data_IF_359610529658
#
_entry.id   IF_359610529658
#
_cell.length_a   1.000
_cell.length_b   1.000
_cell.length_c   1.000
_cell.angle_alpha   90.00
_cell.angle_beta   90.00
_cell.angle_gamma   90.00
#
_symmetry.space_group_name_H-M   'P 1'
#
loop_
_entity.id
_entity.type
_entity.pdbx_description
1 polymer ?
#
# COMPACT_ATOMS: atom_id res chain seq x y z
N UNK A 1 42.34 -61.20 38.95
CA UNK A 1 41.67 -61.79 40.32
C UNK A 1 40.18 -61.89 40.13
N UNK A 2 39.72 -62.80 39.81
CA UNK A 2 38.82 -64.26 40.70
C UNK A 2 37.53 -64.13 40.26
N UNK A 3 37.01 -64.98 39.00
CA UNK A 3 36.61 -66.31 39.66
C UNK A 3 35.33 -66.20 40.35
N UNK A 4 34.04 -67.19 39.55
CA UNK A 4 33.81 -68.37 39.86
C UNK A 4 32.26 -67.82 39.26
N UNK A 5 31.79 -68.68 38.11
CA UNK A 5 30.97 -69.88 37.44
C UNK A 5 29.99 -70.69 38.36
N UNK A 6 29.27 -70.91 37.37
CA UNK A 6 28.36 -72.19 37.17
C UNK A 6 27.43 -72.62 37.82
N UNK A 7 25.79 -73.12 37.51
CA UNK A 7 25.45 -74.66 37.40
C UNK A 7 23.96 -74.45 36.44
N UNK A 8 24.10 -75.24 35.49
CA UNK A 8 22.98 -76.04 35.05
C UNK A 8 21.92 -76.58 35.31
N UNK A 9 20.13 -76.86 34.95
CA UNK A 9 19.88 -77.91 35.17
C UNK A 9 18.09 -77.62 34.03
N UNK A 10 17.74 -77.79 33.02
CA UNK A 10 17.74 -79.01 32.47
C UNK A 10 16.29 -79.61 32.53
N UNK A 11 15.11 -79.66 31.44
CA UNK A 11 14.09 -80.66 31.39
C UNK A 11 13.29 -79.99 30.78
N UNK A 12 13.35 -80.40 29.23
CA UNK A 12 12.20 -80.97 28.51
C UNK A 12 10.94 -80.69 28.67
N UNK A 13 10.45 -80.51 27.06
CA UNK A 13 8.83 -81.45 26.29
C UNK A 13 7.70 -80.43 26.69
N UNK A 14 7.10 -79.81 25.39
CA UNK A 14 6.37 -79.88 25.41
C UNK A 14 5.56 -79.10 24.27
N UNK A 15 5.48 -79.91 22.88
CA UNK A 15 4.93 -79.44 21.46
C UNK A 15 3.80 -78.93 21.80
N UNK A 16 3.44 -77.62 21.67
CA UNK A 16 2.16 -77.06 21.24
C UNK A 16 2.09 -76.45 20.01
N UNK A 17 1.31 -76.58 19.07
CA UNK A 17 1.28 -75.89 17.87
C UNK A 17 0.48 -74.57 17.75
N UNK A 18 1.47 -74.02 17.24
CA UNK A 18 0.34 -72.46 17.22
C UNK A 18 0.32 -72.26 15.57
N UNK A 19 -0.37 -72.07 15.69
CA UNK A 19 -1.35 -71.71 14.54
C UNK A 19 -1.23 -70.37 14.25
N UNK A 20 -0.25 -69.68 13.02
CA UNK A 20 -0.25 -68.33 13.19
C UNK A 20 -0.75 -67.62 12.54
N UNK A 21 -2.45 -67.34 13.12
CA UNK A 21 -3.34 -65.99 12.36
C UNK A 21 -2.31 -65.17 11.81
N UNK A 22 -2.06 -64.45 11.02
CA UNK A 22 -1.68 -63.46 9.92
C UNK A 22 -2.97 -62.78 9.83
N UNK A 23 -3.17 -61.76 10.99
CA UNK A 23 -3.89 -60.59 10.68
C UNK A 23 -3.33 -59.60 9.83
N UNK A 24 -3.76 -59.38 8.54
CA UNK A 24 -3.37 -58.43 7.95
C UNK A 24 -4.32 -56.95 8.14
N UNK A 25 -3.72 -56.40 8.61
CA UNK A 25 -4.48 -55.15 8.75
C UNK A 25 -4.05 -54.05 8.24
N UNK A 26 -4.85 -54.09 7.00
CA UNK A 26 -5.20 -52.72 5.98
C UNK A 26 -5.13 -51.72 6.54
N UNK A 27 -4.24 -50.98 6.77
CA UNK A 27 -4.17 -49.62 7.08
C UNK A 27 -4.70 -48.64 5.75
N UNK A 28 -5.67 -48.98 5.72
CA UNK A 28 -6.28 -47.89 4.87
C UNK A 28 -5.95 -46.42 4.95
N UNK A 29 -4.38 -45.99 4.88
CA UNK A 29 -4.27 -44.28 4.59
C UNK A 29 -5.11 -43.96 3.41
N UNK A 30 -6.35 -43.18 3.95
CA UNK A 30 -6.88 -42.25 3.69
C UNK A 30 -5.72 -40.95 4.01
N UNK A 31 -5.54 -40.33 2.67
CA UNK A 31 -5.11 -39.36 3.08
C UNK A 31 -5.80 -38.50 3.86
N UNK A 32 -5.75 -38.09 5.25
CA UNK A 32 -6.14 -37.31 6.23
C UNK A 32 -5.93 -35.69 5.51
N UNK A 33 -6.67 -34.99 4.35
CA UNK A 33 -6.15 -33.77 4.03
C UNK A 33 -6.15 -32.96 5.75
N UNK A 34 -4.86 -33.04 6.34
CA UNK A 34 -4.58 -32.06 7.45
C UNK A 34 -5.03 -30.82 6.89
N UNK A 35 -6.19 -30.48 7.63
CA UNK A 35 -6.74 -28.92 7.55
C UNK A 35 -5.19 -28.15 8.05
N UNK A 36 -4.36 -27.46 7.47
CA UNK A 36 -4.02 -26.43 7.59
C UNK A 36 -4.67 -25.58 8.93
N UNK A 37 -4.09 -25.37 10.03
CA UNK A 37 -4.95 -24.48 10.49
C UNK A 37 -4.77 -23.06 10.22
N UNK A 38 -6.13 -22.48 9.83
CA UNK A 38 -5.97 -21.50 9.62
C UNK A 38 -5.00 -20.71 10.09
N UNK A 39 -4.19 -20.00 9.76
CA UNK A 39 -2.86 -19.46 10.00
C UNK A 39 -3.59 -18.06 10.95
N UNK A 40 -3.08 -17.80 11.80
CA UNK A 40 -3.54 -16.69 12.80
C UNK A 40 -3.98 -15.22 12.06
N UNK A 41 -2.96 -15.17 10.63
CA UNK A 41 -3.40 -13.84 10.18
C UNK A 41 -4.46 -13.76 9.73
N UNK A 42 -5.17 -15.77 8.77
CA UNK A 42 -5.75 -14.92 7.93
C UNK A 42 -7.01 -15.03 8.91
N UNK A 43 -7.41 -15.53 10.10
CA UNK A 43 -8.36 -15.50 10.59
C UNK A 43 -8.47 -13.96 11.17
N UNK A 44 -7.66 -13.49 11.42
CA UNK A 44 -7.73 -11.76 12.03
C UNK A 44 -7.87 -11.22 10.59
N UNK A 45 -7.31 -10.69 9.20
CA UNK A 45 -7.62 -10.20 8.11
C UNK A 45 -9.03 -10.47 7.70
N UNK A 46 -9.76 -12.38 7.64
CA UNK A 46 -11.08 -12.32 7.87
C UNK A 46 -12.36 -11.59 8.94
N UNK A 47 -11.57 -11.72 9.78
CA UNK A 47 -12.34 -11.02 10.63
C UNK A 47 -12.68 -9.12 10.14
N UNK A 48 -11.18 -8.51 10.49
CA UNK A 48 -10.90 -7.48 9.71
C UNK A 48 -11.79 -6.89 8.59
N UNK A 49 -11.98 -7.52 7.45
CA UNK A 49 -13.00 -7.62 5.86
C UNK A 49 -13.95 -7.49 6.76
N UNK A 50 -14.50 -8.28 7.47
CA UNK A 50 -16.39 -8.39 7.65
C UNK A 50 -16.32 -6.80 8.48
N UNK A 51 -15.69 -6.56 9.46
CA UNK A 51 -15.88 -4.92 10.14
C UNK A 51 -15.78 -4.01 9.03
N UNK A 52 -14.92 -3.55 8.46
CA UNK A 52 -14.54 -2.85 7.35
C UNK A 52 -15.65 -2.52 6.82
N UNK A 53 -16.02 -4.07 5.85
CA UNK A 53 -17.18 -3.88 5.23
C UNK A 53 -18.58 -3.18 6.05
N UNK A 54 -18.39 -3.39 7.14
CA UNK A 54 -19.83 -2.87 7.90
C UNK A 54 -19.25 -0.91 8.13
N UNK A 55 -18.41 -0.57 8.42
CA UNK A 55 -18.01 0.94 8.24
C UNK A 55 -17.83 1.61 6.58
N UNK A 56 -17.68 0.55 6.13
CA UNK A 56 -17.92 1.37 4.91
C UNK A 56 -19.41 1.78 4.21
N UNK A 57 -20.30 0.59 4.45
CA UNK A 57 -21.61 0.75 4.57
C UNK A 57 -22.48 1.67 5.36
N UNK A 58 -21.49 1.68 6.58
CA UNK A 58 -22.30 3.13 7.54
C UNK A 58 -22.00 4.41 6.83
N UNK A 59 -20.66 4.52 6.24
CA UNK A 59 -20.46 5.72 5.54
C UNK A 59 -20.79 6.01 4.74
N UNK A 60 -21.43 5.45 3.69
CA UNK A 60 -22.22 5.46 2.54
C UNK A 60 -23.95 5.72 3.16
N UNK A 61 -24.28 5.22 4.25
CA UNK A 61 -25.29 5.91 4.56
C UNK A 61 -25.56 7.17 5.40
N UNK A 62 -24.25 7.51 5.87
CA UNK A 62 -24.20 8.66 6.68
C UNK A 62 -23.82 9.78 6.04
N UNK A 63 -23.07 9.63 5.20
CA UNK A 63 -22.55 10.76 3.91
C UNK A 63 -23.45 10.91 2.99
N UNK A 64 -24.67 9.64 2.53
CA UNK A 64 -25.61 9.84 1.49
C UNK A 64 -25.60 10.98 0.30
N UNK A 65 -24.41 11.75 -0.05
CA UNK A 65 -23.77 12.65 -1.12
C UNK A 65 -22.92 12.37 -2.03
N UNK A 66 -22.52 11.85 -2.98
CA UNK A 66 -21.62 11.25 -3.54
C UNK A 66 -21.20 12.25 -4.43
N UNK A 67 -21.33 13.77 -4.00
CA UNK A 67 -20.52 15.27 -4.44
C UNK A 67 -19.08 15.44 -3.20
N UNK A 68 -19.78 14.66 -2.38
CA UNK A 68 -19.18 15.06 -1.19
C UNK A 68 -17.93 13.64 -0.68
N UNK A 69 -16.62 13.91 -0.53
CA UNK A 69 -15.81 12.59 0.24
C UNK A 69 -15.11 12.60 1.33
N UNK A 70 -15.05 11.46 2.12
CA UNK A 70 -14.24 11.57 3.51
C UNK A 70 -12.26 11.93 3.28
N UNK A 71 -12.07 12.83 4.06
CA UNK A 71 -10.83 13.22 3.79
C UNK A 71 -9.84 12.60 5.20
N UNK A 72 -10.18 13.34 5.67
CA UNK A 72 -9.63 12.68 7.06
C UNK A 72 -10.39 13.18 8.21
N UNK A 73 -10.09 12.09 9.29
CA UNK A 73 -11.43 12.02 10.58
C UNK A 73 -11.05 13.05 11.65
N UNK A 74 -12.13 13.48 12.65
CA UNK A 74 -11.68 13.78 13.58
C UNK A 74 -11.17 13.04 14.70
N UNK A 75 -10.54 13.17 15.74
CA UNK A 75 -10.71 12.35 17.32
C UNK A 75 -11.51 11.97 17.67
N UNK A 76 -12.95 12.11 17.22
CA UNK A 76 -13.92 11.36 17.79
C UNK A 76 -14.31 10.00 16.47
N UNK A 77 -13.40 10.19 15.47
CA UNK A 77 -13.43 9.05 14.65
C UNK A 77 -14.78 9.03 13.75
N UNK A 78 -14.80 10.93 13.30
CA UNK A 78 -15.89 11.04 12.43
C UNK A 78 -15.51 12.03 11.13
N UNK A 79 -15.37 11.69 9.81
CA UNK A 79 -15.31 11.98 8.74
C UNK A 79 -15.71 13.56 8.40
N UNK A 80 -13.98 13.87 8.20
CA UNK A 80 -14.03 15.58 7.48
C UNK A 80 -14.42 15.21 6.05
N UNK A 81 -15.38 16.07 5.45
CA UNK A 81 -15.80 15.58 3.88
C UNK A 81 -15.22 17.16 3.18
N UNK A 82 -15.04 17.19 1.84
CA UNK A 82 -14.15 17.50 0.98
C UNK A 82 -15.11 17.66 -0.18
N UNK A 83 -15.34 18.20 -1.56
CA UNK A 83 -15.57 18.23 -2.70
C UNK A 83 -14.55 17.39 -3.59
N UNK A 84 -15.00 16.92 -4.81
CA UNK A 84 -13.92 16.45 -5.54
C UNK A 84 -12.63 17.10 -5.74
N UNK A 85 -12.67 18.01 -5.48
CA UNK A 85 -11.26 18.69 -5.81
C UNK A 85 -9.85 18.78 -5.21
N UNK A 86 -10.48 18.21 -3.99
CA UNK A 86 -9.24 17.81 -2.88
C UNK A 86 -8.77 16.56 -3.24
N UNK A 87 -7.45 17.10 -3.18
CA UNK A 87 -6.52 15.70 -3.60
C UNK A 87 -7.03 14.39 -2.92
N UNK A 88 -7.70 13.74 -2.00
CA UNK A 88 -8.14 12.81 -1.27
C UNK A 88 -9.02 11.96 -1.97
N UNK A 89 -9.99 12.42 -2.53
CA UNK A 89 -11.19 12.70 -3.37
C UNK A 89 -11.23 10.93 -4.35
N UNK A 90 -10.03 10.55 -4.67
CA UNK A 90 -10.47 9.16 -5.34
C UNK A 90 -10.04 8.05 -4.30
N UNK A 91 -9.44 8.22 -3.40
CA UNK A 91 -9.44 6.76 -2.16
C UNK A 91 -10.72 6.50 -2.03
N UNK A 92 -11.76 7.17 -1.42
CA UNK A 92 -12.86 6.74 -1.16
C UNK A 92 -13.61 5.57 -2.05
N UNK A 93 -13.81 6.42 -3.31
CA UNK A 93 -14.39 5.52 -4.37
C UNK A 93 -13.25 3.89 -4.21
N UNK A 94 -12.09 3.92 -4.29
CA UNK A 94 -10.66 2.83 -4.14
C UNK A 94 -11.06 1.99 -3.15
N UNK A 95 -12.00 2.49 -1.62
CA UNK A 95 -12.31 1.96 -0.87
C UNK A 95 -12.86 0.52 -1.19
N UNK A 96 -14.34 1.56 -1.51
CA UNK A 96 -15.51 0.87 -1.78
C UNK A 96 -15.17 -0.70 -3.19
N UNK A 97 -14.57 0.10 -3.89
CA UNK A 97 -14.29 -0.69 -5.04
C UNK A 97 -13.48 -2.25 -4.84
N UNK A 98 -12.67 -1.91 -3.70
CA UNK A 98 -11.96 -2.91 -2.84
C UNK A 98 -12.66 -3.63 -1.83
N UNK A 99 -14.20 -2.71 -1.08
CA UNK A 99 -15.02 -3.43 -0.67
C UNK A 99 -15.97 -4.64 -1.75
N UNK A 100 -15.83 -4.27 -2.59
CA UNK A 100 -17.06 -5.09 -3.86
C UNK A 100 -15.49 -6.84 -3.94
N UNK A 101 -14.45 -5.88 -4.14
CA UNK A 101 -13.66 -7.06 -4.73
C UNK A 101 -13.58 -8.45 -3.33
N UNK A 102 -13.45 -7.93 -1.84
CA UNK A 102 -13.30 -8.17 -1.46
C UNK A 102 -14.76 -9.10 -0.82
N UNK A 103 -15.70 -8.51 -0.85
CA UNK A 103 -16.84 -9.11 -0.58
C UNK A 103 -17.76 -9.27 -1.48
N UNK A 104 -17.34 -9.38 -2.83
CA UNK A 104 -18.57 -9.60 -4.63
C UNK A 104 -19.98 -9.56 -4.06
N UNK A 105 -20.26 -8.19 -2.76
CA UNK A 105 -21.60 -7.50 -2.78
C UNK A 105 -21.50 -6.91 -3.97
N UNK A 106 -22.78 -6.94 -4.85
CA UNK A 106 -23.30 -5.63 -5.71
C UNK A 106 -23.20 -4.17 -5.16
N UNK A 107 -23.93 -4.31 -4.15
CA UNK A 107 -23.91 -2.89 -3.64
C UNK A 107 -22.59 -2.07 -3.62
N UNK A 108 -21.59 -2.73 -3.20
CA UNK A 108 -20.33 -1.75 -3.02
C UNK A 108 -19.99 -1.22 -4.90
N UNK A 109 -20.20 -2.19 -5.55
CA UNK A 109 -19.71 -1.71 -6.81
C UNK A 109 -20.69 -0.64 -7.11
N UNK A 110 -21.83 -0.76 -6.71
CA UNK A 110 -23.08 0.48 -7.50
C UNK A 110 -22.22 1.81 -6.89
N UNK A 111 -21.89 1.55 -5.09
CA UNK A 111 -21.80 2.70 -4.25
C UNK A 111 -20.24 3.22 -5.08
N UNK A 112 -19.25 2.25 -5.38
CA UNK A 112 -18.11 2.84 -6.07
C UNK A 112 -18.29 3.64 -7.48
N UNK A 113 -19.20 2.89 -8.25
CA UNK A 113 -19.40 3.78 -9.44
C UNK A 113 -20.23 5.24 -8.81
N UNK A 114 -20.85 5.55 -8.48
CA UNK A 114 -21.74 6.90 -7.87
C UNK A 114 -20.28 7.33 -7.36
N UNK A 115 -19.55 7.39 -6.49
CA UNK A 115 -18.73 8.58 -6.30
C UNK A 115 -17.59 8.70 -7.60
N UNK A 116 -17.28 7.20 -7.78
CA UNK A 116 -16.12 7.47 -9.21
C UNK A 116 -16.65 8.39 -10.29
N UNK A 117 -17.74 8.33 -10.51
CA UNK A 117 -18.64 9.46 -11.47
C UNK A 117 -18.46 10.62 -10.40
N UNK A 118 -18.11 11.38 -9.82
CA UNK A 118 -18.70 12.47 -9.14
C UNK A 118 -17.58 13.34 -9.62
N UNK A 119 -15.79 12.37 -9.88
CA UNK A 119 -14.87 13.30 -9.73
C UNK A 119 -14.40 12.98 -11.51
N UNK A 120 -15.41 12.91 -11.81
CA UNK A 120 -14.90 12.46 -13.52
C UNK A 120 -14.24 14.48 -14.25
N UNK A 121 -15.19 15.21 -13.60
CA UNK A 121 -15.19 16.75 -13.65
C UNK A 121 -13.56 16.76 -13.11
N UNK A 122 -12.63 16.52 -12.64
CA UNK A 122 -11.42 16.56 -12.26
C UNK A 122 -10.53 16.23 -13.44
N UNK A 123 -10.95 15.64 -14.64
CA UNK A 123 -9.90 15.00 -15.45
C UNK A 123 -9.38 16.23 -16.06
N UNK A 124 -9.74 17.13 -15.95
CA UNK A 124 -9.12 18.61 -16.51
C UNK A 124 -8.32 19.66 -15.95
N UNK A 125 -8.39 19.40 -14.51
CA UNK A 125 -7.97 20.61 -13.32
C UNK A 125 -6.18 20.68 -13.58
N UNK A 126 -6.09 21.56 -13.90
CA UNK A 126 -4.57 22.16 -13.77
C UNK A 126 -3.58 22.41 -12.49
N UNK A 127 -4.85 22.69 -11.38
CA UNK A 127 -4.14 23.25 -10.22
C UNK A 127 -3.94 21.83 -9.14
N UNK A 128 -3.73 21.05 -9.90
CA UNK A 128 -3.12 19.76 -8.67
C UNK A 128 -2.40 18.60 -9.47
N UNK A 129 -1.24 18.46 -8.61
CA UNK A 129 -0.39 17.06 -9.30
C UNK A 129 -0.63 16.25 -9.32
N UNK A 130 -2.43 15.85 -8.23
CA UNK A 130 -3.00 14.38 -7.64
C UNK A 130 -3.94 13.81 -8.64
N UNK A 131 -3.43 14.22 -9.68
CA UNK A 131 -4.24 13.50 -10.74
C UNK A 131 -3.99 11.69 -10.94
N UNK A 132 -2.93 10.91 -10.55
CA UNK A 132 -3.11 9.91 -10.44
C UNK A 132 -3.93 9.31 -9.11
N UNK A 133 -3.27 9.97 -8.12
CA UNK A 133 -4.17 9.67 -7.09
C UNK A 133 -5.86 9.28 -7.15
N UNK A 134 -6.13 10.52 -7.82
CA UNK A 134 -7.74 10.69 -8.28
C UNK A 134 -7.96 9.53 -8.77
N UNK A 135 -7.48 9.93 -10.04
CA UNK A 135 -8.32 8.64 -11.33
C UNK A 135 -7.92 7.19 -10.94
N UNK A 136 -6.70 7.18 -10.61
CA UNK A 136 -5.88 5.91 -10.71
C UNK A 136 -6.44 5.13 -9.49
N UNK A 137 -6.72 5.71 -8.35
CA UNK A 137 -7.74 5.17 -7.38
C UNK A 137 -8.80 4.61 -7.63
N UNK A 138 -9.82 5.84 -8.21
CA UNK A 138 -11.17 5.47 -8.62
C UNK A 138 -11.34 4.87 -9.83
N UNK A 139 -11.19 5.51 -10.99
CA UNK A 139 -11.60 4.90 -12.24
C UNK A 139 -10.50 4.04 -13.13
N UNK A 140 -9.16 3.77 -12.14
CA UNK A 140 -8.35 2.92 -12.26
C UNK A 140 -9.07 1.40 -11.56
N UNK A 141 -9.24 1.33 -10.48
CA UNK A 141 -9.52 0.55 -9.70
C UNK A 141 -10.92 0.07 -10.57
N UNK A 142 -12.09 0.54 -10.91
CA UNK A 142 -13.43 0.77 -11.58
C UNK A 142 -12.87 -0.39 -13.00
N UNK A 143 -12.03 -0.12 -13.78
CA UNK A 143 -11.58 -0.66 -14.80
C UNK A 143 -10.72 -1.93 -14.25
N UNK A 144 -10.38 -2.73 -13.48
CA UNK A 144 -9.15 -3.08 -12.88
C UNK A 144 -10.55 -4.39 -12.15
N UNK A 145 -11.33 -3.83 -11.17
CA UNK A 145 -11.75 -4.76 -10.03
C UNK A 145 -13.34 -4.70 -10.42
N UNK A 146 -13.74 -3.80 -11.38
CA UNK A 146 -15.45 -4.23 -11.88
C UNK A 146 -15.51 -4.84 -13.00
N UNK A 147 -17.07 -5.17 -12.98
CA UNK A 147 -17.69 -5.92 -14.00
C UNK A 147 -17.27 -6.07 -15.53
N UNK A 148 -16.74 -4.46 -15.76
CA UNK A 148 -16.45 -4.00 -16.89
C UNK A 148 -17.38 -3.12 -17.98
N UNK A 149 -18.36 -2.87 -17.49
CA UNK A 149 -19.79 -1.98 -17.82
C UNK A 149 -19.57 -1.28 -18.49
N UNK A 150 -18.41 0.09 -17.78
CA UNK A 150 -18.20 1.43 -18.59
C UNK A 150 -16.54 1.52 -18.77
N UNK A 151 -16.45 0.14 -19.31
CA UNK A 151 -14.56 0.37 -19.14
C UNK A 151 -14.20 1.52 -21.36
N UNK A 152 -14.94 2.01 -21.82
CA UNK A 152 -14.58 2.71 -22.64
C UNK A 152 -14.76 4.39 -21.92
N UNK A 153 -15.69 4.90 -20.99
CA UNK A 153 -16.02 6.15 -20.31
C UNK A 153 -14.54 6.17 -19.42
N UNK A 154 -14.75 5.10 -18.50
CA UNK A 154 -13.70 5.05 -17.61
C UNK A 154 -12.42 5.50 -18.68
N UNK A 155 -11.75 4.74 -19.70
CA UNK A 155 -10.33 4.71 -20.27
C UNK A 155 -10.45 5.93 -20.73
N UNK A 156 -11.10 6.72 -21.17
CA UNK A 156 -11.72 8.16 -22.10
C UNK A 156 -11.15 9.00 -20.47
N UNK A 157 -12.09 9.54 -19.79
CA UNK A 157 -11.54 10.08 -18.76
C UNK A 157 -10.28 9.52 -17.91
N UNK A 158 -9.48 8.75 -17.97
CA UNK A 158 -8.41 8.52 -17.58
C UNK A 158 -7.10 8.95 -18.34
N UNK A 159 -7.68 8.54 -19.84
CA UNK A 159 -6.62 9.70 -21.17
C UNK A 159 -6.88 10.59 -20.59
N UNK A 160 -7.77 11.79 -20.33
CA UNK A 160 -7.75 13.04 -20.16
C UNK A 160 -7.22 13.47 -19.14
N UNK A 161 -7.32 12.97 -17.57
CA UNK A 161 -6.69 13.21 -16.92
C UNK A 161 -5.07 12.79 -17.15
N UNK A 162 -4.33 11.94 -17.67
CA UNK A 162 -3.33 11.73 -17.76
C UNK A 162 -2.67 12.84 -19.26
N UNK A 163 -3.53 13.27 -19.42
CA UNK A 163 -3.15 14.33 -20.64
C UNK A 163 -3.03 16.34 -19.91
N UNK A 164 -3.69 15.95 -19.06
CA UNK A 164 -3.46 17.35 -18.19
C UNK A 164 -2.63 17.14 -17.12
N UNK A 165 -2.25 16.11 -16.57
CA UNK A 165 -0.87 16.13 -15.72
C UNK A 165 -0.23 16.08 -16.39
N UNK A 166 0.25 15.17 -17.86
CA UNK A 166 1.57 15.21 -18.63
C UNK A 166 2.05 17.01 -18.94
N UNK A 167 1.25 18.15 -18.77
CA UNK A 167 1.37 19.37 -19.12
C UNK A 167 1.99 20.35 -17.46
N UNK A 168 2.01 19.46 -16.50
CA UNK A 168 3.46 20.03 -15.03
C UNK A 168 4.66 19.35 -15.85
N UNK A 169 5.03 18.45 -17.11
CA UNK A 169 6.31 18.44 -17.33
C UNK A 169 7.48 19.41 -17.69
N UNK A 170 8.22 19.33 -16.87
CA UNK A 170 9.47 20.45 -17.41
C UNK A 170 10.61 19.59 -18.30
N UNK A 171 10.72 19.68 -19.33
CA UNK A 171 11.77 19.46 -20.24
C UNK A 171 12.81 19.77 -19.59
N UNK A 172 13.33 21.06 -19.22
CA UNK A 172 14.22 21.53 -18.59
C UNK A 172 14.75 21.03 -17.38
N UNK A 173 13.59 20.81 -16.20
CA UNK A 173 13.71 20.36 -15.08
C UNK A 173 13.68 18.61 -15.49
N UNK A 174 13.19 18.42 -16.22
CA UNK A 174 12.78 16.88 -16.52
C UNK A 174 11.55 15.87 -15.29
N UNK A 175 11.09 16.76 -14.86
CA UNK A 175 10.23 16.44 -13.62
C UNK A 175 8.72 16.88 -13.96
N UNK A 176 7.79 16.27 -13.62
CA UNK A 176 6.42 17.05 -12.97
C UNK A 176 6.47 18.07 -11.47
N UNK A 177 6.19 19.32 -11.93
CA UNK A 177 5.91 20.19 -11.07
C UNK A 177 4.93 19.63 -9.71
N UNK A 178 5.07 20.01 -8.61
CA UNK A 178 4.16 20.03 -7.50
C UNK A 178 3.31 21.44 -7.65
N UNK A 179 2.02 21.63 -7.64
CA UNK A 179 1.58 22.65 -7.24
C UNK A 179 1.18 23.24 -6.01
N UNK A 180 2.24 22.79 -5.09
CA UNK A 180 2.72 22.56 -3.46
C UNK A 180 3.66 23.21 -3.20
N UNK A 181 4.28 24.39 -2.74
CA UNK A 181 5.39 24.69 -2.31
C UNK A 181 5.06 26.01 -1.56
N UNK A 182 5.39 25.98 -0.08
CA UNK A 182 4.95 26.57 0.80
C UNK A 182 6.09 28.08 1.08
N UNK A 183 7.36 27.79 0.48
CA UNK A 183 8.62 28.44 0.57
C UNK A 183 9.70 28.88 -0.95
N UNK A 184 7.99 28.72 -1.72
CA UNK A 184 8.93 28.83 -3.29
C UNK A 184 9.16 29.85 -3.15
N UNK A 185 10.08 30.27 -4.51
CA UNK A 185 10.83 31.27 -5.26
C UNK A 185 9.52 31.77 -6.26
N UNK A 186 9.56 32.72 -7.21
CA UNK A 186 9.20 33.33 -8.47
C UNK A 186 9.92 32.22 -9.65
N UNK A 187 11.09 31.85 -9.47
CA UNK A 187 12.16 31.08 -9.97
C UNK A 187 11.99 29.37 -9.30
N UNK A 188 11.86 29.25 -8.45
CA UNK A 188 11.39 27.49 -8.45
C UNK A 188 10.51 26.74 -8.74
N UNK A 189 10.76 25.97 -9.51
CA UNK A 189 9.97 24.80 -9.68
C UNK A 189 10.32 23.21 -8.71
N UNK A 190 9.01 23.78 -7.52
CA UNK A 190 9.51 22.38 -6.17
C UNK A 190 8.73 21.17 -7.45
N UNK A 191 9.28 19.82 -6.77
CA UNK A 191 8.90 18.49 -6.78
C UNK A 191 8.84 18.00 -5.71
N UNK A 192 7.37 17.34 -5.47
CA UNK A 192 7.71 16.74 -4.32
C UNK A 192 7.47 14.98 -4.66
N UNK A 193 8.28 14.16 -3.66
CA UNK A 193 8.22 12.80 -3.90
C UNK A 193 6.72 12.04 -3.68
N UNK A 194 5.60 12.25 -3.62
CA UNK A 194 4.74 12.07 -3.85
C UNK A 194 3.98 11.72 -4.87
N UNK A 195 4.64 12.93 -6.12
CA UNK A 195 4.36 12.67 -8.03
C UNK A 195 4.66 11.53 -8.11
N UNK A 196 5.48 10.51 -7.52
CA UNK A 196 5.95 8.93 -8.07
C UNK A 196 5.08 8.24 -8.21
N UNK A 197 3.71 8.44 -7.03
CA UNK A 197 2.74 7.58 -7.43
C UNK A 197 1.95 7.96 -8.16
N UNK A 198 1.76 9.63 -8.87
CA UNK A 198 0.86 10.07 -10.03
C UNK A 198 1.35 9.03 -10.70
N UNK A 199 2.91 8.97 -10.97
CA UNK A 199 3.21 8.47 -12.58
C UNK A 199 2.61 7.41 -13.01
N UNK A 200 1.59 6.56 -12.37
CA UNK A 200 0.99 5.63 -13.01
C UNK A 200 0.34 5.86 -13.87
N UNK A 201 -0.48 6.97 -13.67
CA UNK A 201 -1.04 7.59 -14.60
C UNK A 201 -0.65 7.73 -15.98
N UNK A 202 0.53 7.86 -16.34
CA UNK A 202 1.04 8.87 -17.20
C UNK A 202 1.50 7.26 -18.17
N UNK A 203 2.15 6.06 -17.10
CA UNK A 203 2.44 4.71 -17.76
C UNK A 203 0.89 3.89 -18.43
N UNK A 204 -0.19 4.25 -17.16
CA UNK A 204 -1.18 3.37 -17.77
C UNK A 204 -1.82 3.89 -18.95
N UNK A 205 -1.67 5.23 -19.13
CA UNK A 205 -2.31 6.04 -20.51
C UNK A 205 -1.65 5.64 -21.96
N UNK A 206 -0.32 5.48 -22.13
CA UNK A 206 0.39 4.93 -23.04
C UNK A 206 0.50 3.68 -23.31
N UNK A 207 0.03 2.63 -22.09
CA UNK A 207 -0.35 1.41 -22.51
C UNK A 207 -1.90 1.15 -23.16
N UNK A 208 -2.69 1.92 -22.82
CA UNK A 208 -4.87 2.41 -23.37
C UNK A 208 -4.37 3.21 -24.66
N UNK A 209 -3.62 3.56 -25.16
CA UNK A 209 -3.54 4.61 -26.33
C UNK A 209 -3.38 5.90 -25.93
N UNK A 210 -2.71 6.70 -25.20
CA UNK A 210 -2.41 7.71 -24.84
C UNK A 210 -1.27 7.80 -25.40
N UNK A 211 -0.26 9.29 -25.29
CA UNK A 211 0.58 9.52 -25.99
C UNK A 211 1.89 8.84 -25.00
N UNK A 212 2.77 7.96 -26.32
CA UNK A 212 3.84 7.21 -26.12
C UNK A 212 5.36 7.53 -24.86
N UNK A 213 4.85 9.30 -25.49
CA UNK A 213 6.02 10.45 -24.88
C UNK A 213 5.76 10.50 -23.50
N UNK A 214 4.66 10.16 -22.59
CA UNK A 214 3.93 10.13 -21.40
C UNK A 214 5.16 8.90 -20.38
N UNK A 215 5.51 7.87 -21.34
CA UNK A 215 6.41 6.90 -20.59
C UNK A 215 7.72 7.50 -19.98
N UNK A 216 8.33 8.43 -21.31
CA UNK A 216 9.31 9.30 -21.22
C UNK A 216 9.55 10.22 -19.93
N UNK A 217 8.49 11.14 -19.69
CA UNK A 217 8.55 11.85 -18.93
C UNK A 217 8.24 10.98 -17.30
N UNK A 218 7.64 10.02 -17.07
CA UNK A 218 7.12 9.47 -16.08
C UNK A 218 9.05 8.72 -15.85
N UNK A 219 9.55 8.12 -16.63
CA UNK A 219 10.85 7.26 -16.48
C UNK A 219 11.95 8.64 -16.34
N UNK A 220 11.90 9.53 -16.96
CA UNK A 220 12.74 11.48 -16.50
C UNK A 220 12.64 11.91 -14.91
N UNK A 221 11.22 11.42 -14.59
CA UNK A 221 10.66 12.19 -13.26
C UNK A 221 11.23 10.99 -12.13
N UNK A 222 11.03 9.57 -12.76
CA UNK A 222 11.69 8.55 -11.49
C UNK A 222 13.27 8.82 -11.49
N UNK A 223 13.56 8.74 -12.25
CA UNK A 223 15.37 8.81 -12.55
C UNK A 223 15.97 9.90 -12.02
N UNK A 224 15.28 11.15 -12.01
CA UNK A 224 15.58 12.83 -11.07
C UNK A 224 15.18 11.93 -9.46
N UNK A 225 14.67 11.82 -9.30
CA UNK A 225 14.10 11.13 -7.82
C UNK A 225 14.71 10.55 -7.35
N UNK A 226 15.25 9.51 -7.88
CA UNK A 226 16.51 7.90 -7.91
C UNK A 226 17.67 9.01 -7.58
N UNK A 227 18.21 10.26 -8.33
CA UNK A 227 19.70 10.54 -7.80
C UNK A 227 19.42 12.14 -6.78
N UNK A 228 18.17 12.32 -7.12
CA UNK A 228 18.21 14.36 -6.89
C UNK A 228 17.39 14.14 -4.57
N UNK A 229 16.62 12.94 -4.42
CA UNK A 229 15.87 12.70 -3.42
C UNK A 229 16.07 11.66 -2.42
N UNK A 230 16.58 10.62 -3.16
CA UNK A 230 17.36 9.83 -2.20
C UNK A 230 18.54 9.90 -1.98
N UNK A 231 19.02 9.84 -0.38
CA UNK A 231 20.29 10.04 0.27
C UNK A 231 21.17 8.40 0.08
N UNK A 232 22.31 8.51 0.42
CA UNK A 232 23.67 7.45 0.33
C UNK A 232 22.61 6.42 1.08
N UNK A 233 22.74 7.05 2.40
CA UNK A 233 21.77 5.69 3.66
C UNK A 233 20.57 5.10 2.88
N UNK A 234 20.23 5.65 1.63
CA UNK A 234 18.55 4.56 1.99
C UNK A 234 17.31 6.55 2.13
N UNK A 235 18.00 6.76 3.04
CA UNK A 235 16.94 7.84 3.43
C UNK A 235 16.27 8.62 2.47
N UNK A 236 14.99 9.47 2.50
CA UNK A 236 14.82 10.52 1.44
C UNK A 236 14.18 11.89 1.80
N UNK A 237 14.57 12.87 0.73
CA UNK A 237 13.91 14.05 1.15
C UNK A 237 12.52 14.14 0.59
N UNK A 238 12.09 15.49 1.10
CA UNK A 238 10.63 15.09 0.44
C UNK A 238 9.73 16.34 -0.54
N UNK A 239 10.73 16.97 -0.63
CA UNK A 239 11.25 18.17 -1.55
C UNK A 239 12.24 18.74 -2.05
N UNK A 240 12.68 18.50 -3.28
CA UNK A 240 13.55 19.08 -4.24
C UNK A 240 13.20 20.26 -4.93
N UNK A 241 13.59 21.70 -4.98
CA UNK A 241 13.26 22.54 -5.19
C UNK A 241 14.50 22.96 -6.88
N UNK A 242 13.84 23.33 -7.63
CA UNK A 242 14.91 23.70 -9.16
C UNK A 242 14.25 25.02 -9.68
N UNK A 243 15.69 25.01 -9.98
CA UNK A 243 15.51 26.32 -10.60
C UNK A 243 14.99 26.48 -11.87
N UNK A 244 13.72 26.80 -12.80
CA UNK A 244 12.90 26.45 -13.92
C UNK A 244 13.82 26.90 -14.97
N UNK A 245 14.53 27.66 -14.69
CA UNK A 245 15.23 27.76 -16.46
C UNK A 245 16.61 27.22 -16.41
N UNK A 246 17.43 27.04 -15.45
CA UNK A 246 18.64 26.27 -15.42
C UNK A 246 18.35 24.89 -15.17
N UNK A 247 17.17 24.04 -14.39
CA UNK A 247 16.94 23.11 -14.04
C UNK A 247 18.48 22.27 -13.02
N UNK A 248 18.81 23.48 -12.37
CA UNK A 248 19.71 22.93 -11.18
C UNK A 248 19.15 23.25 -9.89
N UNK A 249 19.03 22.30 -9.05
CA UNK A 249 18.91 22.31 -7.59
C UNK A 249 19.21 23.63 -6.81
N UNK A 250 17.99 24.29 -6.35
CA UNK A 250 17.93 25.29 -5.19
C UNK A 250 18.20 25.02 -4.09
N UNK A 251 17.35 23.79 -3.32
CA UNK A 251 17.65 23.41 -2.17
C UNK A 251 17.08 22.39 -1.90
N UNK A 252 17.29 21.22 -1.17
CA UNK A 252 16.24 20.05 -0.76
C UNK A 252 15.77 20.28 0.59
N UNK A 253 14.73 19.49 1.09
CA UNK A 253 14.18 19.81 2.21
C UNK A 253 12.63 18.85 2.79
N UNK A 254 12.15 19.26 3.54
CA UNK A 254 10.47 18.59 3.93
C UNK A 254 9.55 20.07 3.86
N UNK A 255 8.53 19.36 3.91
CA UNK A 255 7.28 20.23 4.19
C UNK A 255 6.69 19.94 4.93
N UNK A 256 6.35 18.64 5.27
CA UNK A 256 5.72 17.57 6.06
C UNK A 256 6.58 16.76 7.04
N UNK A 257 7.73 16.56 7.08
CA UNK A 257 8.70 15.86 7.93
C UNK A 257 9.34 17.31 9.09
N UNK A 258 9.62 16.24 10.24
CA UNK A 258 10.58 17.32 11.54
C UNK A 258 11.37 18.40 11.37
N UNK A 259 11.96 17.94 9.78
CA UNK A 259 13.27 18.92 9.33
C UNK A 259 13.93 18.75 7.67
N UNK A 260 14.32 19.74 7.34
CA UNK A 260 14.95 19.36 5.91
C UNK A 260 16.03 17.95 6.38
N UNK A 261 16.55 17.77 6.94
CA UNK A 261 17.65 16.75 7.24
C UNK A 261 16.84 15.49 7.90
N UNK A 262 16.04 15.34 7.99
CA UNK A 262 14.65 14.40 8.41
C UNK A 262 14.64 13.48 7.41
N UNK A 263 13.43 12.31 7.77
CA UNK A 263 12.81 11.58 6.89
C UNK A 263 11.34 11.18 6.84
N UNK A 264 10.54 12.04 6.92
CA UNK A 264 8.95 12.12 6.92
C UNK A 264 8.46 10.28 6.27
N UNK A 265 8.02 9.92 7.08
CA UNK A 265 8.01 8.37 6.43
C UNK A 265 7.14 7.99 5.51
N UNK A 266 5.71 8.90 5.80
CA UNK A 266 4.71 8.40 4.30
C UNK A 266 5.47 9.40 3.09
N UNK A 267 6.14 10.33 3.24
CA UNK A 267 6.89 10.68 2.17
C UNK A 267 8.14 9.48 1.32
N UNK A 268 8.94 8.96 2.36
CA UNK A 268 9.52 7.25 2.27
C UNK A 268 8.84 6.66 1.78
N UNK A 269 7.65 6.11 2.17
CA UNK A 269 7.13 5.31 1.66
C UNK A 269 6.09 5.71 0.07
N UNK A 270 6.01 6.91 -0.26
CA UNK A 270 5.41 7.13 -1.27
C UNK A 270 6.78 6.75 -2.37
N UNK A 271 8.01 7.21 -2.11
CA UNK A 271 8.95 6.70 -2.92
C UNK A 271 9.36 5.58 -3.16
N UNK A 272 9.18 4.59 -2.47
CA UNK A 272 9.18 3.33 -2.42
C UNK A 272 8.21 2.45 -2.63
N UNK A 273 6.93 2.99 -2.79
CA UNK A 273 5.91 2.39 -3.97
C UNK A 273 6.16 2.80 -5.13
N UNK A 274 6.09 4.33 -5.55
CA UNK A 274 6.65 4.48 -6.87
C UNK A 274 7.89 3.84 -7.44
N UNK A 275 8.86 3.42 -6.89
CA UNK A 275 9.22 2.74 -7.18
C UNK A 275 9.27 1.42 -7.72
N UNK A 276 8.57 1.28 -7.03
CA UNK A 276 7.77 -0.61 -7.06
C UNK A 276 6.88 -0.08 -8.21
N UNK A 277 6.04 0.98 -8.67
CA UNK A 277 5.38 0.96 -9.82
C UNK A 277 5.89 1.39 -11.37
N UNK A 278 7.41 1.89 -10.91
CA UNK A 278 8.18 2.02 -12.10
C UNK A 278 8.55 0.72 -12.43
N UNK A 279 9.34 -0.09 -11.57
CA UNK A 279 9.71 -1.97 -12.13
C UNK A 279 8.15 -2.09 -12.83
N UNK A 280 6.73 -2.27 -11.95
CA UNK A 280 6.03 -2.70 -12.79
C UNK A 280 5.63 -2.44 -14.06
N UNK A 281 5.88 -1.30 -14.94
CA UNK A 281 6.00 -1.06 -16.14
C UNK A 281 7.10 -1.01 -16.72
N UNK A 282 8.21 -0.56 -16.13
CA UNK A 282 9.70 -0.63 -17.26
C UNK A 282 10.55 -1.79 -16.98
N UNK A 283 9.59 -2.62 -16.15
CA UNK A 283 11.15 -4.08 -15.65
C UNK A 283 12.68 -3.78 -15.74
N UNK A 284 13.09 -2.38 -15.28
CA UNK A 284 14.22 -2.24 -15.30
C UNK A 284 14.73 -2.09 -14.18
N UNK A 285 16.05 -2.90 -14.07
CA UNK A 285 16.02 -3.69 -12.73
C UNK A 285 16.70 -2.57 -11.53
N UNK A 286 16.93 -1.48 -12.04
CA UNK A 286 17.96 -0.04 -10.64
C UNK A 286 16.69 0.19 -10.22
N UNK A 287 15.54 0.66 -10.86
CA UNK A 287 13.77 0.82 -9.72
C UNK A 287 13.46 -0.50 -9.30
N UNK A 288 13.62 -1.66 -8.93
CA UNK A 288 13.53 -2.53 -8.10
C UNK A 288 14.88 -2.79 -6.89
N UNK A 289 15.99 -2.29 -7.70
CA UNK A 289 17.09 -2.30 -6.39
C UNK A 289 17.06 -1.60 -6.04
N UNK A 290 16.34 0.07 -6.18
CA UNK A 290 16.29 1.25 -5.64
C UNK A 290 15.24 0.98 -4.68
N UNK A 291 13.46 0.30 -5.30
CA UNK A 291 12.37 0.12 -4.11
C UNK A 291 13.18 -0.58 -2.69
N UNK A 292 13.99 -2.27 -3.27
CA UNK A 292 14.39 -2.99 -1.87
C UNK A 292 15.35 -2.35 -0.94
N UNK A 293 16.26 -1.39 -1.76
CA UNK A 293 16.88 -0.19 -0.76
C UNK A 293 16.35 0.60 0.25
N UNK A 294 14.82 1.60 -0.16
CA UNK A 294 13.98 2.09 0.53
C UNK A 294 13.08 1.35 1.14
N UNK A 295 12.70 -0.08 1.06
CA UNK A 295 11.95 -0.89 1.80
C UNK A 295 13.00 -0.93 3.11
N UNK A 296 14.22 -1.68 2.48
CA UNK A 296 14.91 -2.16 3.63
C UNK A 296 15.04 -0.77 5.17
N UNK A 297 15.53 0.47 4.17
CA UNK A 297 15.65 1.87 5.26
C UNK A 297 14.38 1.72 6.23
N UNK A 298 12.83 1.91 5.44
CA UNK A 298 12.13 1.57 6.56
C UNK A 298 11.79 0.62 7.18
N UNK A 299 12.01 -0.55 7.28
CA UNK A 299 12.20 -1.32 7.85
C UNK A 299 12.89 -1.24 9.02
N UNK A 300 14.57 -1.30 8.98
CA UNK A 300 15.32 -1.02 9.71
C UNK A 300 14.69 0.30 11.16
N UNK A 301 14.34 1.18 9.85
CA UNK A 301 13.58 2.27 11.36
C UNK A 301 11.76 1.98 12.26
N UNK A 302 11.44 0.92 11.65
CA UNK A 302 10.00 0.04 12.20
C UNK A 302 10.08 0.41 13.74
N UNK A 303 9.50 0.61 14.51
CA UNK A 303 9.25 0.58 15.94
C UNK A 303 8.71 -1.17 16.11
N UNK A 304 8.43 -1.72 17.30
CA UNK A 304 8.84 -2.74 18.04
C UNK A 304 7.04 -3.41 17.42
N UNK A 305 6.07 -2.68 17.20
CA UNK A 305 4.96 -2.44 16.68
C UNK A 305 4.25 -3.21 15.17
N UNK A 306 5.15 -2.75 14.67
CA UNK A 306 5.96 -3.04 13.42
C UNK A 306 4.60 -1.32 12.51
N UNK A 307 4.44 -0.29 13.12
CA UNK A 307 3.84 0.86 12.55
C UNK A 307 4.59 2.00 13.09
N UNK A 308 4.83 2.72 11.64
CA UNK A 308 6.13 3.50 11.53
C UNK A 308 5.82 4.68 12.56
N UNK A 309 6.58 5.38 12.60
CA UNK A 309 6.72 6.95 13.07
C UNK A 309 6.60 8.03 12.04
N UNK A 310 5.94 8.87 12.44
CA UNK A 310 5.54 10.12 11.54
C UNK A 310 6.56 10.50 10.62
N UNK A 311 7.78 10.62 11.18
CA UNK A 311 9.32 10.97 10.84
C UNK A 311 10.19 10.31 11.67
N UNK A 312 11.15 9.56 10.95
CA UNK A 312 11.99 8.29 11.41
C UNK A 312 12.78 8.95 12.67
N UNK A 313 13.47 10.29 12.43
CA UNK A 313 13.82 10.93 13.57
C UNK A 313 13.80 11.66 14.21
N UNK A 314 12.15 11.79 14.39
CA UNK A 314 11.96 12.74 15.49
C UNK A 314 11.56 12.28 16.73
N UNK A 315 11.99 12.58 17.95
CA UNK A 315 11.43 12.59 19.09
C UNK A 315 9.89 12.64 19.29
N UNK A 316 9.32 13.14 18.57
CA UNK A 316 7.85 13.13 18.70
C UNK A 316 7.42 11.66 18.60
N UNK A 317 6.56 11.31 19.37
CA UNK A 317 6.05 9.64 19.62
C UNK A 317 4.50 9.15 18.72
N UNK A 318 4.47 10.09 17.57
CA UNK A 318 3.31 9.83 16.64
C UNK A 318 3.70 8.78 15.85
N UNK A 319 2.19 7.65 15.79
CA UNK A 319 2.42 6.52 14.83
C UNK A 319 2.00 7.30 13.54
N UNK A 320 2.30 7.16 12.52
CA UNK A 320 1.49 7.23 11.08
C UNK A 320 1.32 6.02 10.16
N UNK A 321 0.08 5.85 10.74
CA UNK A 321 -0.84 3.77 10.00
C UNK A 321 -0.46 4.35 8.52
N UNK A 322 -1.01 5.82 7.83
CA UNK A 322 -1.04 5.86 6.42
C UNK A 322 0.63 5.15 5.76
N UNK A 323 1.39 5.69 6.15
CA UNK A 323 3.17 5.19 5.96
C UNK A 323 2.67 3.84 5.90
N UNK A 324 2.79 2.94 7.18
CA UNK A 324 2.94 1.81 7.40
C UNK A 324 2.18 0.87 5.92
N UNK A 325 0.50 1.71 5.78
CA UNK A 325 -0.28 0.67 5.09
C UNK A 325 0.26 1.08 3.36
N UNK A 326 0.76 2.28 3.06
CA UNK A 326 1.31 2.54 1.76
C UNK A 326 2.75 1.37 1.96
N UNK A 327 3.21 1.23 2.39
CA UNK A 327 5.01 0.23 2.32
C UNK A 327 4.30 -1.29 2.59
N UNK A 328 3.18 -1.69 3.45
CA UNK A 328 2.88 -3.25 3.45
C UNK A 328 2.02 -3.72 1.71
N UNK A 329 1.59 -2.36 1.17
CA UNK A 329 1.04 -2.73 -0.22
C UNK A 329 2.46 -2.83 -0.61
N UNK A 330 3.36 -1.60 -0.55
CA UNK A 330 4.31 -1.80 -2.06
C UNK A 330 5.05 -3.43 -1.63
N UNK A 331 5.46 -3.57 -0.03
CA UNK A 331 5.91 -4.86 -0.14
C UNK A 331 5.41 -5.75 -0.60
N UNK A 332 4.06 -6.15 -0.35
CA UNK A 332 3.30 -7.30 -1.30
C UNK A 332 3.08 -7.13 -2.86
N UNK A 333 3.14 -6.11 -3.98
CA UNK A 333 3.49 -6.11 -4.27
C UNK A 333 4.70 -6.36 -5.09
N UNK A 334 5.80 -6.46 -4.03
CA UNK A 334 7.18 -6.17 -4.79
C UNK A 334 7.86 -7.65 -4.45
N UNK A 335 7.25 -8.69 -3.40
CA UNK A 335 7.92 -9.55 -3.30
C UNK A 335 7.39 -10.88 -4.28
N UNK A 336 6.83 -10.91 -5.43
CA UNK A 336 7.09 -11.63 -6.59
C UNK A 336 7.90 -11.28 -7.49
N UNK A 337 8.38 -10.30 -7.52
CA UNK A 337 9.51 -9.60 -8.38
C UNK A 337 10.97 -9.81 -7.82
N UNK A 338 10.92 -10.55 -6.64
CA UNK A 338 12.62 -11.04 -6.02
C UNK A 338 12.54 -12.18 -6.19
N UNK A 339 13.89 -12.63 -6.68
CA UNK A 339 14.68 -13.63 -6.96
C UNK A 339 14.89 -13.93 -5.37
N UNK A 340 15.82 -13.55 -4.55
CA UNK A 340 16.61 -13.56 -3.61
C UNK A 340 15.26 -14.77 -2.72
N UNK A 341 15.63 -15.75 -2.19
CA UNK A 341 14.12 -16.16 -1.32
C UNK A 341 14.45 -15.80 0.08
N UNK A 342 15.48 -15.55 0.74
CA UNK A 342 15.95 -15.13 1.94
C UNK A 342 15.84 -13.89 1.94
N UNK A 343 15.53 -12.55 1.40
CA UNK A 343 14.80 -11.07 0.71
C UNK A 343 13.19 -10.95 1.03
N UNK A 344 13.30 -12.08 0.36
CA UNK A 344 11.52 -12.42 -0.70
C UNK A 344 10.86 -12.52 0.91
N UNK A 345 11.58 -13.40 2.11
CA UNK A 345 11.05 -14.35 2.71
C UNK A 345 10.75 -12.88 4.19
N UNK A 346 11.85 -12.05 4.18
CA UNK A 346 12.00 -11.09 5.27
C UNK A 346 11.13 -9.64 4.46
N UNK A 347 10.85 -9.33 3.44
CA UNK A 347 10.06 -9.25 3.33
C UNK A 347 8.22 -9.38 3.17
N UNK A 348 8.24 -10.72 3.29
CA UNK A 348 7.17 -11.37 3.56
C UNK A 348 6.52 -11.66 5.10
N UNK A 349 7.37 -11.74 5.99
CA UNK A 349 7.08 -11.45 7.11
C UNK A 349 6.90 -10.11 7.76
N UNK A 350 8.00 -9.02 7.05
CA UNK A 350 7.72 -7.64 7.79
C UNK A 350 6.25 -7.37 7.19
N UNK A 351 5.81 -7.33 6.07
CA UNK A 351 4.64 -7.20 5.35
C UNK A 351 3.22 -7.73 6.21
N UNK A 352 3.17 -8.95 6.76
CA UNK A 352 2.80 -9.51 7.19
C UNK A 352 2.71 -9.50 8.66
N UNK A 353 4.12 -8.77 9.26
CA UNK A 353 3.77 -8.47 10.72
C UNK A 353 2.98 -6.64 10.63
N UNK A 354 3.34 -5.85 9.87
CA UNK A 354 2.90 -4.59 9.44
C UNK A 354 1.11 -4.77 9.36
N UNK A 355 0.35 -5.74 8.72
CA UNK A 355 -0.96 -6.06 8.35
C UNK A 355 -1.83 -6.15 9.56
N UNK A 356 -0.59 -7.52 10.76
CA UNK A 356 -1.14 -7.57 11.92
C UNK A 356 -1.32 -6.99 12.90
N UNK A 357 -0.21 -5.80 12.91
CA UNK A 357 -0.55 -4.77 14.03
C UNK A 357 -2.15 -3.89 13.11
N UNK A 358 -1.62 -3.65 11.77
CA UNK A 358 -2.93 -2.59 11.21
C UNK A 358 -4.21 -3.18 11.96
N UNK A 359 -4.33 -4.79 11.66
CA UNK A 359 -5.59 -5.59 12.17
C UNK A 359 -6.17 -5.60 13.17
N UNK A 360 -5.15 -4.97 14.25
CA UNK A 360 -5.49 -4.44 15.89
C UNK A 360 -5.63 -3.68 16.31
N UNK A 361 -6.10 -3.15 17.58
CA UNK A 361 -6.24 -2.31 18.47
C UNK A 361 -5.20 -2.07 18.80
N UNK A 362 -4.37 -0.58 18.97
CA UNK A 362 -5.28 0.79 19.02
C UNK A 362 -5.20 1.54 17.37
N UNK A 363 -4.78 0.55 16.69
CA UNK A 363 -4.63 1.25 14.77
C UNK A 363 -6.23 0.77 14.53
N UNK A 364 -6.43 -0.41 14.37
CA UNK A 364 -7.86 -1.08 13.95
C UNK A 364 -9.17 -0.48 14.66
N UNK A 365 -10.21 0.05 14.04
CA UNK A 365 -11.28 0.56 14.94
C UNK A 365 -12.22 -0.19 14.91
N UNK A 366 -12.34 -1.08 16.23
CA UNK A 366 -13.17 -2.26 16.35
C UNK A 366 -15.01 -1.82 16.93
N UNK A 367 -15.23 -0.32 16.76
CA UNK A 367 -16.03 0.41 17.34
C UNK A 367 -17.14 0.67 15.95
N UNK A 368 -18.01 -0.48 15.49
CA UNK A 368 -19.62 -0.29 14.22
C UNK A 368 -20.02 1.36 14.46
N UNK A 369 -20.12 1.85 15.95
CA UNK A 369 -20.75 3.23 15.71
C UNK A 369 -20.17 4.32 14.82
N UNK A 370 -18.71 4.23 14.35
CA UNK A 370 -17.86 5.07 13.53
C UNK A 370 -17.63 4.49 12.03
N UNK A 371 -16.83 5.19 11.75
CA UNK A 371 -17.07 4.90 10.22
C UNK A 371 -15.43 5.02 9.02
N UNK A 372 -14.65 5.54 10.30
CA UNK A 372 -13.06 5.13 10.06
C UNK A 372 -13.14 3.46 9.93
N UNK A 373 -11.64 2.71 8.86
CA UNK A 373 -11.36 1.70 9.58
C UNK A 373 -9.68 1.98 10.25
N UNK A 374 -9.26 2.63 10.29
CA UNK A 374 -8.28 2.98 10.71
C UNK A 374 -7.96 4.38 11.44
N UNK A 375 -7.07 4.73 12.94
CA UNK A 375 -6.55 5.73 13.73
C UNK A 375 -5.06 6.02 13.51
N UNK A 376 -4.70 6.71 14.01
CA UNK A 376 -3.62 7.51 14.21
C UNK A 376 -2.73 7.81 13.08
N UNK A 377 -2.61 8.72 11.86
CA UNK A 377 -2.36 9.09 10.81
C UNK A 377 -2.27 10.16 11.32
N UNK A 378 -0.66 10.33 10.45
CA UNK A 378 -0.24 12.12 10.74
C UNK A 378 -0.30 13.20 9.61
N UNK A 379 -1.00 13.79 8.99
CA UNK A 379 -1.08 14.74 7.73
C UNK A 379 0.36 15.43 8.09
N UNK A 380 -0.13 16.61 8.87
CA UNK A 380 0.96 17.64 8.70
C UNK A 380 1.30 18.20 10.61
N UNK A 381 1.97 17.48 10.73
CA UNK A 381 2.52 18.27 11.92
C UNK A 381 2.83 19.55 12.22
N UNK A 382 3.83 19.77 11.20
CA UNK A 382 4.83 20.81 11.92
C UNK A 382 3.57 22.09 11.87
N UNK A 383 2.20 22.20 11.56
CA UNK A 383 1.67 22.96 11.75
C UNK A 383 0.20 22.66 11.94
N UNK A 384 0.36 21.69 12.69
CA UNK A 384 -0.63 21.07 13.60
C UNK A 384 -1.97 20.79 13.09
N UNK A 385 -1.99 20.24 11.78
CA UNK A 385 -2.88 20.09 10.99
C UNK A 385 -3.16 18.36 10.72
N UNK A 386 -4.40 17.79 11.23
CA UNK A 386 -5.04 16.86 10.92
C UNK A 386 -3.86 15.70 12.05
N UNK A 387 -3.00 16.01 13.14
CA UNK A 387 -2.41 14.96 13.41
C UNK A 387 -3.23 13.88 14.61
N UNK A 388 -2.60 12.30 14.32
CA UNK A 388 -3.09 11.77 15.39
C UNK A 388 -4.52 11.96 14.84
N UNK A 389 -4.95 11.34 13.98
CA UNK A 389 -6.46 10.83 13.33
C UNK A 389 -6.50 9.97 12.11
N UNK A 390 -7.80 9.39 11.73
CA UNK A 390 -8.19 9.07 10.75
C UNK A 390 -7.95 9.55 9.39
N UNK A 391 -7.33 8.87 8.00
CA UNK A 391 -6.58 9.33 7.06
C UNK A 391 -8.18 8.57 5.90
N UNK A 392 -8.54 8.83 4.76
CA UNK A 392 -9.12 7.78 4.04
C UNK A 392 -7.96 7.19 3.00
N UNK A 393 -6.91 7.73 3.29
CA UNK A 393 -5.75 6.92 2.22
C UNK A 393 -5.39 6.05 3.08
N UNK A 394 -4.97 5.95 4.39
CA UNK A 394 -4.94 4.73 5.42
C UNK A 394 -5.91 3.65 4.99
N UNK A 395 -6.91 4.04 5.02
CA UNK A 395 -8.29 3.34 4.94
C UNK A 395 -8.13 2.37 3.15
N UNK A 396 -7.59 3.22 2.29
CA UNK A 396 -7.27 2.88 1.07
C UNK A 396 -6.57 1.76 1.17
N UNK A 397 -4.88 2.36 1.56
CA UNK A 397 -4.08 1.53 1.51
C UNK A 397 -4.06 -0.03 1.86
N UNK A 398 -4.53 0.13 3.65
CA UNK A 398 -5.04 -0.67 4.16
C UNK A 398 -5.42 -1.87 3.49
N UNK A 399 -6.97 -1.58 2.46
CA UNK A 399 -7.74 -2.29 1.74
C UNK A 399 -6.89 -2.94 0.56
N UNK A 400 -6.11 -2.46 0.13
CA UNK A 400 -5.26 -2.76 -1.05
C UNK A 400 -4.26 -3.83 -0.54
N UNK A 401 -3.33 -3.68 0.61
CA UNK A 401 -2.70 -4.55 1.01
C UNK A 401 -3.23 -5.39 1.65
N UNK A 402 -4.55 -5.65 2.12
CA UNK A 402 -5.57 -6.93 2.47
C UNK A 402 -5.37 -7.87 1.30
N UNK A 403 -6.07 -7.11 -0.09
CA UNK A 403 -6.00 -7.52 -1.03
C UNK A 403 -5.26 -8.37 -1.84
N UNK A 404 -4.09 -7.70 -1.90
CA UNK A 404 -2.65 -8.07 -2.44
C UNK A 404 -1.92 -9.23 -1.57
N UNK A 405 -2.26 -9.12 0.50
CA UNK A 405 -2.13 -10.58 1.24
C UNK A 405 -2.67 -11.48 0.49
N UNK A 406 -4.15 -11.51 0.42
CA UNK A 406 -4.44 -12.86 -0.37
C UNK A 406 -4.45 -12.84 -1.67
N UNK A 407 -4.20 -12.28 -2.58
CA UNK A 407 -3.39 -12.62 -4.02
C UNK A 407 -2.45 -13.49 -4.02
N UNK A 408 -1.75 -13.07 -3.34
CA UNK A 408 -0.10 -13.53 -3.19
C UNK A 408 -0.33 -14.96 -2.43
N UNK A 409 -1.47 -15.22 -1.05
CA UNK A 409 -1.37 -16.68 -0.98
C UNK A 409 -1.66 -17.44 -1.86
N UNK A 410 -3.15 -17.18 -3.28
CA UNK A 410 -3.61 -17.72 -3.48
C UNK A 410 -2.77 -18.54 -5.05
N UNK A 411 -1.67 -17.95 -4.92
CA UNK A 411 -0.81 -18.13 -6.60
C UNK A 411 0.47 -19.14 -5.87
#
# INVERSE_FOLDING_TARGET
>A
MTYFKYYYAGKTIGSFSIVAVIIFLFIILFPHKVCAGENKLDSLVNRTIKISLIHLENSVKEINDTTLFPTYGTKQLKWILKPSDDWTSGFYPGCLWYAFKLSKDPRFEQWARQWTSSIAQEKNNTETHDLGFRFMCSFGNGLRLGDGQENDEYKNILLAAANTLSQRFSPVVGCLSSNWDLHGTENSFPVIVDIMMNLDLLFWSSENGGPQDFVNYARKHAIKTYHDFIRPDGSTYHIVRYDKNSGKIINKGTLQGEGDETTWSRGHAWATYGMVVMYRYTKEKQFLDTAVRLANYFIDHLPQDHVSAWDFQSNINYRDVSATCIIASALFEMIPYIDDATLKNHFQFEAESMLTSLCQAPYFNNDLSTNCLLDHSVQFLPINSNVDVPSIFADYYFLEAIERYLTLKNN
#
